data_IF_640871299662
#
_entry.id   IF_640871299662
#
_cell.length_a   1.000
_cell.length_b   1.000
_cell.length_c   1.000
_cell.angle_alpha   90.00
_cell.angle_beta   90.00
_cell.angle_gamma   90.00
#
_symmetry.space_group_name_H-M   'P 1'
#
loop_
_entity.id
_entity.type
_entity.pdbx_description
1 polymer ?
#
# COMPACT_ATOMS: atom_id res chain seq x y z
N UNK A 1 -23.35 17.49 18.10
CA UNK A 1 -22.71 16.97 17.42
C UNK A 1 -21.84 17.23 16.76
N UNK A 2 -20.57 16.80 16.90
CA UNK A 2 -19.56 17.19 15.95
C UNK A 2 -20.24 16.38 14.27
N UNK A 3 -20.02 17.14 13.10
CA UNK A 3 -20.31 16.44 11.91
C UNK A 3 -19.93 15.28 11.70
N UNK A 4 -20.67 14.33 11.37
CA UNK A 4 -19.58 12.99 10.75
C UNK A 4 -19.61 12.77 9.65
N UNK A 5 -19.48 14.18 8.99
CA UNK A 5 -18.67 13.91 7.70
C UNK A 5 -18.08 15.35 7.06
N UNK A 6 -17.14 15.44 7.00
CA UNK A 6 -16.56 16.99 6.71
C UNK A 6 -15.77 16.76 5.81
N UNK A 7 -15.30 17.99 4.93
CA UNK A 7 -14.80 18.14 3.83
C UNK A 7 -13.04 17.77 4.07
N UNK A 8 -12.13 17.64 3.37
CA UNK A 8 -11.04 17.30 3.43
C UNK A 8 -10.42 18.99 3.69
N UNK A 9 -10.79 19.56 2.93
CA UNK A 9 -10.19 21.29 3.20
C UNK A 9 -10.41 21.68 4.93
N UNK A 10 -11.43 21.11 5.92
CA UNK A 10 -11.81 21.63 6.97
C UNK A 10 -10.76 21.20 7.81
N UNK A 11 -10.28 22.23 8.86
CA UNK A 11 -9.52 22.24 9.80
C UNK A 11 -9.74 20.57 10.63
N UNK A 12 -10.70 20.60 11.21
CA UNK A 12 -11.30 18.94 11.84
C UNK A 12 -11.18 17.73 11.11
N UNK A 13 -10.77 17.90 9.40
CA UNK A 13 -10.09 17.24 9.21
C UNK A 13 -8.89 16.68 9.24
N UNK A 14 -7.88 16.86 9.86
CA UNK A 14 -6.49 16.69 10.18
C UNK A 14 -6.71 16.17 11.42
N UNK A 15 -8.02 15.47 11.83
CA UNK A 15 -7.98 14.65 13.18
C UNK A 15 -7.96 13.39 13.39
N UNK A 16 -6.74 13.16 13.69
CA UNK A 16 -6.44 11.49 13.31
C UNK A 16 -7.60 10.64 14.42
N UNK A 17 -7.88 11.03 15.28
CA UNK A 17 -8.62 9.92 16.57
C UNK A 17 -10.11 10.02 15.65
N UNK A 18 -10.54 10.57 14.85
CA UNK A 18 -11.88 10.63 14.19
C UNK A 18 -11.84 10.38 12.77
N UNK A 19 -11.06 10.42 11.76
CA UNK A 19 -11.00 10.59 10.37
C UNK A 19 -9.60 9.33 10.01
N UNK A 20 -8.90 9.11 10.99
CA UNK A 20 -7.80 7.93 11.23
C UNK A 20 -6.54 8.72 10.32
N UNK A 21 -5.49 8.12 10.94
CA UNK A 21 -4.11 8.97 9.74
C UNK A 21 -4.05 8.53 8.67
N UNK A 22 -4.86 7.83 7.39
CA UNK A 22 -4.82 8.41 5.71
C UNK A 22 -5.55 9.55 5.84
N UNK A 23 -7.02 9.57 6.14
CA UNK A 23 -8.04 10.85 6.26
C UNK A 23 -6.93 12.22 6.79
N UNK A 24 -6.30 12.31 8.07
CA UNK A 24 -6.17 13.10 8.99
C UNK A 24 -4.91 13.63 8.10
N UNK A 25 -3.59 12.65 7.89
CA UNK A 25 -2.40 13.05 6.78
C UNK A 25 -2.50 13.40 5.41
N UNK A 26 -3.73 13.69 4.52
CA UNK A 26 -4.30 13.81 3.19
C UNK A 26 -4.88 15.24 3.85
N UNK A 27 -5.14 15.05 4.69
CA UNK A 27 -6.07 16.80 5.29
C UNK A 27 -4.96 17.81 5.49
N UNK A 28 -3.82 17.08 6.33
CA UNK A 28 -2.94 17.82 6.19
C UNK A 28 -1.88 18.74 5.18
N UNK A 29 -1.86 17.33 4.48
CA UNK A 29 -0.79 17.82 2.97
C UNK A 29 -1.56 18.83 2.52
N UNK A 30 -2.89 18.29 2.08
CA UNK A 30 -3.70 19.62 1.45
C UNK A 30 -3.84 21.33 2.23
N UNK A 31 -3.53 21.39 3.24
CA UNK A 31 -3.50 21.97 4.39
C UNK A 31 -2.25 23.00 4.21
N UNK A 32 -1.17 22.49 3.82
CA UNK A 32 0.19 22.68 4.08
C UNK A 32 0.63 22.94 2.53
N UNK A 33 -0.70 23.07 1.71
CA UNK A 33 -0.64 23.96 0.45
C UNK A 33 0.02 22.47 -0.76
N UNK A 34 -0.10 21.17 -0.54
CA UNK A 34 0.41 20.46 -1.87
C UNK A 34 -1.24 20.30 -2.24
N UNK A 35 -1.17 20.18 -3.37
CA UNK A 35 -2.48 19.41 -4.38
C UNK A 35 -2.64 18.13 -4.08
N UNK A 36 -4.26 18.04 -3.71
CA UNK A 36 -4.52 16.56 -2.89
C UNK A 36 -6.07 16.46 -4.02
N UNK A 37 -6.47 15.59 -4.48
CA UNK A 37 -7.87 15.46 -4.98
C UNK A 37 -8.97 16.15 -4.56
N UNK A 38 -8.66 16.36 -3.12
CA UNK A 38 -9.85 17.53 -2.64
C UNK A 38 -11.03 15.65 -1.99
N UNK A 39 -12.39 16.76 -1.83
CA UNK A 39 -13.25 15.12 -1.32
C UNK A 39 -13.48 15.19 0.42
N UNK A 40 -13.82 14.42 0.45
CA UNK A 40 -14.55 14.19 1.85
C UNK A 40 -14.21 13.30 2.77
N UNK A 41 -13.98 13.45 4.46
CA UNK A 41 -13.74 11.87 5.29
C UNK A 41 -14.95 11.87 6.13
N UNK A 42 -15.59 10.85 6.15
CA UNK A 42 -16.38 10.15 7.00
C UNK A 42 -15.86 9.86 8.13
N UNK A 43 -16.32 10.14 9.40
CA UNK A 43 -15.62 10.22 10.80
C UNK A 43 -16.34 8.28 11.51
N UNK A 44 -14.56 7.82 11.59
CA UNK A 44 -14.74 6.96 12.71
C UNK A 44 -15.93 6.79 13.65
N UNK A 45 -17.25 8.06 14.19
CA UNK A 45 -17.85 7.87 14.91
C UNK A 45 -19.25 7.62 14.15
N UNK A 46 -19.20 7.54 12.43
CA UNK A 46 -20.00 7.04 12.02
C UNK A 46 -19.99 5.65 11.36
N UNK A 47 -18.91 4.82 11.39
CA UNK A 47 -19.16 3.43 12.27
C UNK A 47 -19.44 2.96 13.23
N UNK A 48 -19.17 3.98 14.83
CA UNK A 48 -19.65 3.58 15.93
C UNK A 48 -21.16 3.30 15.53
N UNK A 49 -21.43 4.74 14.97
CA UNK A 49 -23.32 4.62 14.97
C UNK A 49 -24.23 3.80 14.30
N UNK A 50 -23.21 3.51 13.06
CA UNK A 50 -23.67 2.13 12.21
C UNK A 50 -23.69 0.67 13.29
N UNK A 51 -22.80 0.00 13.96
CA UNK A 51 -22.83 -0.74 14.61
C UNK A 51 -23.53 -1.31 15.53
N UNK A 52 -23.71 -0.07 16.17
CA UNK A 52 -25.04 0.24 17.86
C UNK A 52 -26.14 0.28 16.84
N UNK A 53 -26.62 0.78 15.86
CA UNK A 53 -27.75 0.82 15.04
C UNK A 53 -28.41 -0.52 14.74
N UNK A 54 -27.31 -1.34 14.07
CA UNK A 54 -27.71 -3.00 13.63
C UNK A 54 -27.43 -3.64 15.19
N UNK A 55 -26.98 -3.34 16.20
CA UNK A 55 -26.88 -4.27 17.67
C UNK A 55 -25.98 -5.31 17.66
N UNK A 56 -24.64 -4.22 16.99
CA UNK A 56 -23.55 -5.65 16.37
C UNK A 56 -22.42 -5.39 17.80
N UNK A 57 -22.66 -4.73 18.75
CA UNK A 57 -21.57 -4.39 19.62
C UNK A 57 -21.26 -5.31 20.97
N UNK A 58 -22.32 -6.82 20.78
CA UNK A 58 -21.65 -7.84 21.24
C UNK A 58 -21.03 -8.85 20.46
N UNK A 59 -21.09 -8.81 19.03
CA UNK A 59 -20.11 -9.42 18.27
C UNK A 59 -18.97 -9.09 17.90
N UNK A 60 -18.74 -7.73 17.87
CA UNK A 60 -17.69 -7.04 18.01
C UNK A 60 -16.87 -7.56 19.33
N UNK A 61 -16.93 -7.33 20.50
CA UNK A 61 -16.83 -7.60 22.04
C UNK A 61 -16.14 -8.87 21.42
N UNK A 62 -17.36 -9.80 21.25
CA UNK A 62 -17.18 -11.62 21.12
C UNK A 62 -16.02 -12.01 20.15
N UNK A 63 -15.68 -10.86 19.44
CA UNK A 63 -14.73 -11.52 17.72
C UNK A 63 -13.18 -11.60 18.75
N UNK A 64 -13.23 -10.83 19.75
CA UNK A 64 -11.65 -10.83 20.22
C UNK A 64 -11.58 -11.26 21.36
N UNK A 65 -12.73 -11.23 22.55
CA UNK A 65 -12.71 -11.63 23.97
C UNK A 65 -12.83 -12.93 23.60
N UNK A 66 -13.91 -13.70 23.45
CA UNK A 66 -13.59 -15.18 23.20
C UNK A 66 -12.67 -15.92 23.62
N UNK A 67 -12.55 -16.37 24.88
CA UNK A 67 -11.86 -18.04 25.21
C UNK A 67 -11.90 -19.23 23.96
N UNK A 68 -12.72 -19.20 23.00
CA UNK A 68 -12.58 -20.16 22.24
C UNK A 68 -12.94 -20.00 20.39
N UNK A 69 -11.63 -20.14 19.87
CA UNK A 69 -11.46 -19.84 18.55
C UNK A 69 -12.94 -19.92 17.53
N UNK A 70 -14.03 -20.99 17.94
CA UNK A 70 -15.36 -20.95 16.96
C UNK A 70 -15.96 -19.77 17.28
N UNK A 71 -16.21 -19.55 18.48
CA UNK A 71 -17.24 -18.42 19.34
C UNK A 71 -16.58 -17.05 18.62
N UNK A 72 -15.48 -16.67 18.34
CA UNK A 72 -14.75 -15.73 17.94
C UNK A 72 -14.82 -15.32 17.06
N UNK A 73 -14.75 -16.31 15.51
CA UNK A 73 -15.05 -16.53 14.44
C UNK A 73 -16.51 -16.27 13.76
N UNK A 74 -17.87 -16.94 14.74
CA UNK A 74 -18.74 -16.60 14.53
C UNK A 74 -19.13 -14.85 14.46
N UNK A 75 -18.52 -14.34 15.78
CA UNK A 75 -18.89 -12.97 15.82
C UNK A 75 -18.54 -12.34 14.79
N UNK A 76 -17.01 -12.66 14.44
CA UNK A 76 -16.55 -12.01 13.47
C UNK A 76 -17.07 -11.72 12.20
N UNK A 77 -17.77 -13.11 11.57
CA UNK A 77 -18.62 -13.57 10.37
C UNK A 77 -19.91 -12.47 10.69
N UNK A 78 -20.83 -12.81 12.18
CA UNK A 78 -21.80 -11.85 12.25
C UNK A 78 -21.59 -10.62 11.98
N UNK A 79 -20.11 -9.88 12.55
CA UNK A 79 -19.95 -8.62 11.81
C UNK A 79 -19.85 -8.09 10.70
N UNK A 80 -19.57 -9.06 10.23
CA UNK A 80 -19.10 -8.87 8.47
C UNK A 80 -20.77 -8.85 7.71
N UNK A 81 -21.10 -9.81 8.11
CA UNK A 81 -22.73 -10.23 7.63
C UNK A 81 -23.32 -9.02 7.94
N UNK A 82 -23.59 -8.42 9.14
CA UNK A 82 -24.54 -7.27 9.65
C UNK A 82 -24.00 -5.71 8.76
N UNK A 83 -22.73 -5.87 8.46
CA UNK A 83 -22.15 -4.58 7.91
C UNK A 83 -22.63 -4.59 6.64
N UNK A 84 -22.50 -5.80 5.51
CA UNK A 84 -22.19 -5.93 4.38
C UNK A 84 -24.25 -6.06 3.86
N UNK A 85 -25.13 -6.71 4.79
CA UNK A 85 -26.30 -6.84 4.29
C UNK A 85 -27.22 -5.61 4.76
N UNK A 86 -27.03 -5.59 5.84
CA UNK A 86 -27.94 -4.43 6.15
C UNK A 86 -27.71 -2.88 5.75
N UNK A 87 -29.12 -2.22 5.87
CA UNK A 87 -28.79 -0.81 5.08
C UNK A 87 -27.94 0.33 5.85
N UNK A 88 -27.47 1.24 5.76
CA UNK A 88 -26.73 2.33 5.88
C UNK A 88 -27.76 3.11 7.02
N UNK A 89 -27.58 3.59 8.08
CA UNK A 89 -28.70 4.22 8.78
C UNK A 89 -28.70 5.65 8.48
N UNK A 90 -29.51 5.93 8.66
CA UNK A 90 -30.90 7.32 7.48
C UNK A 90 -29.75 8.83 8.10
N UNK A 91 -28.80 8.73 9.00
CA UNK A 91 -28.61 9.63 9.76
C UNK A 91 -26.76 9.68 9.28
N UNK A 92 -26.48 8.53 8.38
CA UNK A 92 -25.27 8.65 7.65
C UNK A 92 -25.69 8.69 6.02
N UNK A 93 -26.43 8.22 5.75
CA UNK A 93 -26.60 7.91 4.31
C UNK A 93 -26.91 8.72 3.87
N UNK A 94 -28.02 9.99 4.55
CA UNK A 94 -28.36 10.87 4.17
C UNK A 94 -27.14 12.53 3.47
N UNK A 95 -26.12 12.57 4.21
CA UNK A 95 -25.22 13.27 4.44
C UNK A 95 -24.26 12.79 3.42
N UNK A 96 -24.65 11.44 3.53
CA UNK A 96 -23.16 10.80 2.03
C UNK A 96 -23.77 10.89 0.63
N UNK A 97 -25.22 10.74 0.11
CA UNK A 97 -25.67 11.17 -0.67
C UNK A 97 -25.67 12.14 -1.16
N UNK A 98 -25.47 13.43 -0.68
CA UNK A 98 -25.61 14.98 -0.47
C UNK A 98 -24.15 14.66 -1.09
N UNK A 99 -23.26 14.14 -0.65
CA UNK A 99 -21.80 14.56 -0.99
C UNK A 99 -21.54 13.84 -1.89
N UNK A 100 -22.44 12.40 -2.63
CA UNK A 100 -21.85 11.99 -3.84
C UNK A 100 -22.19 12.92 -4.50
N UNK A 101 -23.56 13.69 -4.62
CA UNK A 101 -24.28 14.29 -5.86
C UNK A 101 -23.16 15.35 -6.11
N UNK A 102 -22.69 16.32 -5.05
CA UNK A 102 -21.51 17.14 -5.11
C UNK A 102 -20.94 16.83 -5.84
N UNK A 103 -19.89 16.10 -5.62
CA UNK A 103 -18.77 15.11 -6.33
C UNK A 103 -19.12 15.10 -7.98
N UNK A 104 -20.37 14.20 -7.79
CA UNK A 104 -20.69 14.09 -9.50
C UNK A 104 -20.76 15.45 -10.12
N UNK A 105 -21.65 15.94 -9.90
CA UNK A 105 -21.80 16.96 -10.75
C UNK A 105 -20.74 18.27 -10.33
N UNK A 106 -19.48 18.40 -9.38
CA UNK A 106 -18.64 19.02 -9.48
C UNK A 106 -17.60 18.11 -10.66
N UNK A 107 -17.14 17.27 -10.40
CA UNK A 107 -16.49 16.67 -10.95
C UNK A 107 -16.61 15.70 -12.59
N UNK A 108 -17.72 15.18 -12.44
CA UNK A 108 -18.42 14.53 -13.33
C UNK A 108 -17.73 12.91 -13.51
N UNK A 109 -16.70 12.72 -12.45
CA UNK A 109 -15.60 11.19 -12.42
C UNK A 109 -16.22 10.32 -11.53
N UNK A 110 -16.31 9.36 -11.76
CA UNK A 110 -16.21 8.34 -11.10
C UNK A 110 -15.99 8.85 -9.86
N UNK A 111 -16.34 7.70 -8.14
CA UNK A 111 -16.08 8.01 -7.18
C UNK A 111 -15.40 7.17 -6.58
N UNK A 112 -14.31 7.64 -5.88
CA UNK A 112 -13.27 6.35 -4.53
C UNK A 112 -14.08 7.02 -2.96
N UNK A 113 -13.77 5.33 -2.88
CA UNK A 113 -14.15 4.87 -0.82
C UNK A 113 -12.79 4.33 -0.68
N UNK A 114 -12.03 5.17 0.52
CA UNK A 114 -10.69 4.07 0.58
C UNK A 114 -10.93 4.50 1.93
N UNK A 115 -10.21 2.83 2.59
CA UNK A 115 -10.47 2.86 3.98
C UNK A 115 -9.59 3.64 5.03
N UNK A 116 -9.56 4.52 6.11
CA UNK A 116 -8.80 4.79 7.11
C UNK A 116 -9.37 4.79 8.47
N UNK A 117 -8.66 3.55 8.74
CA UNK A 117 -9.08 2.78 10.16
C UNK A 117 -7.95 3.48 11.19
N UNK A 118 -8.43 3.57 12.50
CA UNK A 118 -7.31 4.64 13.20
C UNK A 118 -6.47 4.04 13.77
N UNK A 119 -6.24 2.75 13.65
CA UNK A 119 -4.91 2.10 13.95
C UNK A 119 -4.03 1.96 12.73
N UNK A 120 -4.26 1.93 11.43
CA UNK A 120 -3.81 2.34 10.46
C UNK A 120 -2.32 3.26 10.47
N UNK A 121 -1.61 2.79 9.69
CA UNK A 121 -0.58 3.78 8.93
C UNK A 121 0.35 5.06 10.95
N UNK A 122 -0.07 3.76 11.97
CA UNK A 122 0.90 4.20 13.30
C UNK A 122 1.99 3.54 12.94
N UNK A 123 3.01 3.93 13.81
CA UNK A 123 4.59 3.65 13.68
C UNK A 123 4.51 2.22 14.33
N UNK A 124 5.24 1.24 13.66
CA UNK A 124 5.58 -0.26 13.96
C UNK A 124 4.04 -1.13 13.47
N UNK A 125 2.88 -0.17 12.87
CA UNK A 125 1.71 -0.73 12.37
C UNK A 125 1.10 0.05 10.98
N UNK A 126 1.82 -0.18 10.12
CA UNK A 126 1.61 0.20 8.43
C UNK A 126 0.20 0.02 7.95
N UNK A 127 -0.66 -1.47 8.66
CA UNK A 127 -1.40 -1.97 8.14
C UNK A 127 -1.74 -2.26 6.45
N UNK A 128 -0.35 -2.35 5.73
CA UNK A 128 -0.42 -2.17 4.67
C UNK A 128 -0.95 -3.30 4.10
N UNK A 129 -2.15 -2.76 2.80
CA UNK A 129 -2.83 -4.19 2.22
C UNK A 129 -4.05 -5.06 2.46
N UNK A 130 -3.73 -4.26 4.26
CA UNK A 130 -5.04 -5.30 4.80
C UNK A 130 -6.77 -4.48 4.57
N UNK A 131 -7.05 -3.24 4.38
CA UNK A 131 -7.51 -3.08 3.68
C UNK A 131 -7.79 -2.48 2.43
N UNK A 132 -9.25 -2.57 2.16
CA UNK A 132 -9.36 -2.11 0.79
C UNK A 132 -9.95 -0.88 0.10
N UNK A 133 -9.36 -0.45 -0.73
CA UNK A 133 -10.25 0.54 -1.53
C UNK A 133 -10.53 0.64 -3.18
N UNK A 134 -11.87 1.03 -2.29
CA UNK A 134 -13.33 0.86 -3.89
C UNK A 134 -13.21 2.11 -5.27
N UNK A 135 -12.65 1.80 -6.08
CA UNK A 135 -12.51 2.38 -6.92
C UNK A 135 -13.35 2.64 -8.22
N UNK A 136 -13.49 3.44 -8.90
CA UNK A 136 -14.13 3.50 -10.21
C UNK A 136 -16.13 3.04 -9.66
N UNK A 137 -16.58 4.09 -9.04
CA UNK A 137 -17.71 3.64 -8.00
C UNK A 137 -18.70 4.80 -9.45
N UNK A 138 -20.01 4.23 -9.75
CA UNK A 138 -20.45 5.13 -10.72
C UNK A 138 -21.91 5.29 -10.62
N UNK A 139 -22.22 4.77 -9.88
CA UNK A 139 -23.61 4.87 -8.99
C UNK A 139 -24.22 4.70 -7.43
N UNK A 140 -24.69 4.82 -7.23
CA UNK A 140 -25.28 5.16 -5.64
C UNK A 140 -25.44 3.68 -5.44
N UNK A 141 -25.72 2.98 -5.75
CA UNK A 141 -25.66 0.91 -5.06
C UNK A 141 -24.42 0.78 -4.78
N UNK A 142 -23.22 0.95 -5.65
CA UNK A 142 -22.24 0.82 -5.56
C UNK A 142 -20.88 1.39 -4.71
N UNK A 143 -21.64 2.69 -4.49
CA UNK A 143 -20.80 3.84 -3.60
C UNK A 143 -21.72 2.86 -2.28
N UNK A 144 -22.95 2.86 -1.75
CA UNK A 144 -23.27 2.75 -0.51
C UNK A 144 -22.36 1.33 0.04
N UNK A 145 -22.23 0.54 -1.22
CA UNK A 145 -21.92 -1.09 -0.98
C UNK A 145 -20.52 -0.86 -0.79
N UNK A 146 -19.41 0.13 -1.39
CA UNK A 146 -17.89 0.29 -1.06
C UNK A 146 -18.01 0.87 0.15
N UNK A 147 -18.47 1.54 0.77
CA UNK A 147 -18.86 2.11 2.30
C UNK A 147 -19.04 1.01 2.84
N UNK A 148 -19.89 0.24 3.03
CA UNK A 148 -20.27 -1.08 3.48
C UNK A 148 -19.11 -2.46 3.68
N UNK A 149 -18.71 -2.39 2.65
CA UNK A 149 -17.28 -3.33 2.65
C UNK A 149 -16.02 -3.02 3.04
N UNK A 150 -16.26 -1.41 2.57
CA UNK A 150 -14.68 -0.46 3.64
C UNK A 150 -15.03 -1.03 5.24
N UNK A 151 -15.75 -0.67 5.75
CA UNK A 151 -16.31 -1.38 7.17
C UNK A 151 -16.37 -2.69 7.62
N UNK A 152 -16.84 -3.51 6.72
CA UNK A 152 -17.16 -4.96 6.75
C UNK A 152 -15.58 -5.69 6.57
N UNK A 153 -14.75 -4.58 6.18
CA UNK A 153 -13.31 -5.46 6.09
C UNK A 153 -12.24 -5.42 7.08
N UNK A 154 -12.70 -4.80 8.25
CA UNK A 154 -12.19 -4.66 9.56
C UNK A 154 -11.98 -6.34 10.14
N UNK A 155 -13.00 -7.07 9.67
CA UNK A 155 -13.70 -8.33 10.59
C UNK A 155 -13.17 -9.25 9.16
N UNK A 156 -12.31 -8.70 8.51
CA UNK A 156 -11.90 -9.99 8.09
C UNK A 156 -10.92 -10.71 8.43
N UNK A 157 -10.43 -12.04 7.91
CA UNK A 157 -9.60 -12.99 8.96
C UNK A 157 -8.35 -12.07 8.83
N UNK A 158 -8.31 -11.83 7.59
CA UNK A 158 -6.87 -10.92 7.61
C UNK A 158 -6.41 -10.11 8.33
N UNK A 159 -7.49 -8.83 8.74
CA UNK A 159 -7.23 -7.84 9.39
C UNK A 159 -7.23 -8.12 10.45
N UNK A 160 -7.72 -9.16 11.42
CA UNK A 160 -8.18 -9.80 12.88
C UNK A 160 -6.72 -10.35 13.05
N UNK A 161 -6.41 -10.91 12.30
CA UNK A 161 -4.53 -11.85 12.33
C UNK A 161 -3.89 -11.10 12.48
N UNK A 162 -3.77 -9.78 12.13
CA UNK A 162 -3.04 -8.67 11.73
C UNK A 162 -3.12 -7.93 13.09
N UNK A 163 -4.30 -7.55 13.62
CA UNK A 163 -4.48 -6.97 14.78
C UNK A 163 -3.92 -7.90 15.91
N UNK A 164 -4.45 -9.04 15.62
CA UNK A 164 -3.65 -10.12 16.75
C UNK A 164 -2.28 -10.02 17.28
N UNK A 165 -1.92 -9.56 16.40
CA UNK A 165 0.03 -9.70 16.32
C UNK A 165 0.39 -8.67 16.95
N UNK A 166 -0.37 -7.08 16.63
CA UNK A 166 -0.14 -6.25 17.45
C UNK A 166 -0.81 -5.61 18.76
N UNK A 167 -1.76 -6.81 19.29
CA UNK A 167 -2.40 -6.87 20.69
C UNK A 167 -3.56 -5.58 20.23
N UNK A 168 -3.99 -5.97 19.47
CA UNK A 168 -5.25 -4.58 18.80
C UNK A 168 -6.63 -5.06 18.98
N UNK A 169 -7.28 -4.61 20.00
CA UNK A 169 -8.55 -5.16 19.95
C UNK A 169 -9.57 -4.49 18.78
N UNK A 170 -10.48 -5.17 17.77
CA UNK A 170 -11.12 -4.49 16.92
C UNK A 170 -12.07 -4.05 17.44
N UNK A 171 -12.72 -4.25 18.85
CA UNK A 171 -13.69 -3.49 19.25
C UNK A 171 -13.44 -2.22 19.96
N UNK A 172 -12.00 -1.83 20.55
CA UNK A 172 -11.85 -0.50 20.60
C UNK A 172 -10.95 0.01 19.95
N UNK A 173 -11.33 -0.22 18.01
CA UNK A 173 -11.06 0.58 16.63
C UNK A 173 -11.98 0.93 16.33
N UNK A 174 -11.75 1.89 15.22
CA UNK A 174 -12.39 2.21 14.58
C UNK A 174 -12.71 2.26 13.08
N UNK A 175 -13.22 2.49 12.03
CA UNK A 175 -12.98 2.54 10.58
C UNK A 175 -13.58 3.91 10.41
N UNK A 176 -12.94 5.19 9.84
CA UNK A 176 -13.26 6.18 9.12
C UNK A 176 -13.07 5.84 7.80
N UNK A 177 -14.13 6.96 6.26
CA UNK A 177 -13.64 6.39 5.53
C UNK A 177 -12.99 7.70 4.49
N UNK A 178 -12.27 7.46 3.15
CA UNK A 178 -12.17 9.20 2.75
C UNK A 178 -13.06 8.82 1.16
N UNK A 179 -13.30 9.79 0.91
CA UNK A 179 -14.46 9.71 -0.22
C UNK A 179 -13.55 10.93 -1.38
N UNK A 180 -13.81 10.50 -2.50
CA UNK A 180 -13.07 11.46 -3.20
C UNK A 180 -13.41 11.14 -5.17
N UNK A 181 -13.06 12.21 -5.52
CA UNK A 181 -13.30 12.13 -7.32
C UNK A 181 -12.12 10.82 -7.02
N UNK A 182 -12.14 10.02 -8.27
CA UNK A 182 -11.03 8.99 -9.28
C UNK A 182 -10.24 10.17 -9.88
N UNK A 183 -9.21 9.90 -9.51
CA UNK A 183 -8.28 10.78 -10.39
C UNK A 183 -7.91 10.35 -12.00
N UNK A 184 -8.41 10.68 -13.12
CA UNK A 184 -7.86 9.89 -14.11
C UNK A 184 -6.48 9.90 -14.40
N UNK A 185 -5.86 9.03 -14.00
CA UNK A 185 -4.27 9.38 -13.86
C UNK A 185 -3.68 8.86 -15.33
N UNK A 186 -3.12 9.57 -16.01
CA UNK A 186 -2.05 9.19 -17.02
C UNK A 186 -1.09 8.18 -16.54
N UNK A 187 -0.31 9.01 -14.98
CA UNK A 187 0.87 8.05 -14.77
C UNK A 187 0.29 8.23 -13.05
N UNK A 188 0.91 7.37 -12.42
CA UNK A 188 0.60 7.30 -10.69
C UNK A 188 2.35 6.40 -10.23
N UNK A 189 2.18 6.73 -8.93
CA UNK A 189 3.35 5.57 -8.45
C UNK A 189 3.63 6.12 -7.20
N UNK A 190 4.77 5.98 -6.13
CA UNK A 190 4.97 5.99 -5.18
C UNK A 190 6.42 7.15 -4.57
N UNK A 191 6.60 7.42 -3.88
CA UNK A 191 7.94 8.38 -3.46
C UNK A 191 8.37 7.62 -2.24
N UNK A 192 9.35 8.17 -1.77
CA UNK A 192 10.20 7.66 -0.25
C UNK A 192 10.89 9.00 -0.80
N UNK A 193 10.61 9.61 0.75
CA UNK A 193 10.91 11.27 1.01
C UNK A 193 13.06 10.49 1.46
N UNK A 194 13.46 9.41 2.50
CA UNK A 194 14.57 9.39 2.62
C UNK A 194 14.67 7.80 1.94
N UNK A 195 16.19 7.33 1.14
CA UNK A 195 16.64 6.03 1.21
C UNK A 195 17.31 5.70 2.08
N UNK A 196 18.04 4.84 2.18
CA UNK A 196 19.20 4.23 3.28
C UNK A 196 19.73 5.08 2.73
N UNK A 197 20.80 5.64 1.72
CA UNK A 197 21.75 6.28 1.15
C UNK A 197 21.77 7.84 1.47
N UNK A 198 20.52 7.65 1.78
CA UNK A 198 20.21 9.69 2.24
C UNK A 198 19.49 10.39 1.02
N UNK A 199 19.45 10.00 -0.03
CA UNK A 199 18.87 10.34 -1.31
C UNK A 199 17.37 9.71 -1.42
N UNK A 200 16.75 10.38 -2.10
CA UNK A 200 14.90 10.60 -2.34
C UNK A 200 14.74 9.37 -3.32
N UNK A 201 14.02 8.67 -3.62
CA UNK A 201 13.04 7.83 -4.33
C UNK A 201 11.67 7.85 -5.08
N UNK A 202 11.55 7.61 -6.46
CA UNK A 202 9.84 7.90 -6.96
C UNK A 202 10.41 7.12 -8.03
N UNK A 203 9.03 6.18 -7.58
CA UNK A 203 8.68 5.34 -8.46
C UNK A 203 7.36 5.71 -9.69
N UNK A 204 7.40 5.36 -10.63
CA UNK A 204 6.55 5.64 -11.86
C UNK A 204 5.87 4.75 -12.65
N UNK A 205 4.79 4.34 -13.33
CA UNK A 205 4.05 3.64 -14.03
C UNK A 205 2.83 4.29 -14.72
N UNK A 206 2.33 4.10 -15.92
CA UNK A 206 1.18 4.19 -16.94
C UNK A 206 -0.08 4.23 -15.87
N UNK A 207 -0.60 5.20 -16.12
CA UNK A 207 -2.21 4.80 -15.62
C UNK A 207 -2.49 4.38 -14.02
N UNK A 208 -3.14 4.13 -13.64
CA UNK A 208 -3.03 4.25 -11.76
C UNK A 208 -2.07 3.45 -11.52
N UNK A 209 -2.07 3.87 -10.19
CA UNK A 209 -1.10 3.51 -9.24
C UNK A 209 -1.04 1.79 -8.29
N UNK A 210 -2.30 1.69 -8.64
CA UNK A 210 -2.54 -0.25 -8.03
C UNK A 210 -2.16 -0.91 -8.64
N UNK A 211 -1.35 -1.21 -9.80
CA UNK A 211 -0.05 -1.96 -9.98
C UNK A 211 0.95 -2.31 -9.54
N UNK A 212 1.44 -0.86 -8.78
CA UNK A 212 2.56 -0.75 -8.40
C UNK A 212 2.18 -0.99 -6.70
N UNK A 213 1.12 -0.46 -6.04
CA UNK A 213 1.08 -1.22 -4.95
C UNK A 213 0.86 -2.82 -4.64
N UNK A 214 0.75 -3.82 -5.53
CA UNK A 214 -0.04 -4.80 -5.42
C UNK A 214 1.09 -5.54 -5.58
N UNK A 215 2.76 -4.55 -6.49
CA UNK A 215 3.29 -4.87 -6.96
C UNK A 215 3.71 -6.13 -8.43
N UNK A 216 2.32 -6.19 -9.04
CA UNK A 216 2.57 -6.56 -10.63
C UNK A 216 3.21 -6.33 -11.10
N UNK A 217 3.75 -5.07 -11.20
CA UNK A 217 4.48 -4.12 -12.46
C UNK A 217 5.98 -3.53 -11.59
N UNK A 218 6.92 -3.88 -12.54
CA UNK A 218 8.26 -2.92 -12.22
C UNK A 218 8.11 -1.63 -12.89
N UNK A 219 8.20 -0.52 -12.01
CA UNK A 219 7.79 0.65 -12.22
C UNK A 219 9.27 1.50 -12.86
N UNK A 220 8.96 2.40 -13.28
CA UNK A 220 10.18 3.53 -13.52
C UNK A 220 10.58 3.62 -12.22
N UNK A 221 11.94 3.87 -11.79
CA UNK A 221 12.92 4.24 -10.66
C UNK A 221 13.40 5.50 -10.97
N UNK A 222 13.88 6.62 -10.17
CA UNK A 222 14.08 7.91 -9.89
C UNK A 222 14.79 7.85 -8.62
N UNK A 223 16.31 8.01 -9.42
CA UNK A 223 17.07 8.42 -7.53
C UNK A 223 16.98 9.85 -7.86
N UNK A 224 17.15 10.87 -6.81
CA UNK A 224 17.27 12.16 -6.55
C UNK A 224 17.90 12.21 -5.02
N UNK A 225 18.53 13.70 -5.37
CA UNK A 225 19.70 14.03 -4.04
C UNK A 225 18.44 14.62 -3.14
N UNK A 226 18.87 15.44 -2.15
CA UNK A 226 17.79 15.60 -0.89
C UNK A 226 17.38 17.30 -1.79
N UNK A 227 17.77 17.93 -2.48
CA UNK A 227 18.14 18.85 -2.78
C UNK A 227 16.67 18.97 -4.47
N UNK A 228 16.21 17.56 -4.70
CA UNK A 228 15.66 17.34 -5.67
C UNK A 228 16.19 17.16 -6.77
N UNK A 229 17.44 17.08 -7.34
CA UNK A 229 18.22 17.12 -7.96
C UNK A 229 18.25 15.11 -8.92
N UNK A 230 18.01 14.76 -9.77
CA UNK A 230 17.85 13.71 -10.28
C UNK A 230 18.94 13.25 -11.14
N UNK A 231 19.35 11.56 -9.98
CA UNK A 231 20.97 11.18 -10.19
C UNK A 231 20.87 10.41 -10.83
N UNK A 232 19.59 9.33 -10.98
CA UNK A 232 19.43 8.37 -11.83
C UNK A 232 18.70 7.93 -12.09
N UNK A 233 18.16 7.28 -13.18
CA UNK A 233 16.87 6.77 -13.80
C UNK A 233 16.92 5.55 -14.38
N UNK A 234 15.96 4.51 -13.82
CA UNK A 234 15.94 3.34 -14.43
C UNK A 234 14.66 2.61 -15.00
N UNK A 235 14.73 2.28 -16.53
CA UNK A 235 12.85 2.47 -16.66
C UNK A 235 12.43 0.89 -16.92
N UNK A 236 11.48 0.99 -15.94
CA UNK A 236 11.04 -0.55 -15.82
C UNK A 236 10.29 -0.98 -16.87
N UNK A 237 10.02 -2.14 -17.11
CA UNK A 237 9.60 -2.86 -18.25
C UNK A 237 7.70 -3.09 -18.02
N UNK A 238 7.83 -2.43 -17.36
CA UNK A 238 6.06 -1.89 -17.34
C UNK A 238 4.91 -3.14 -17.44
N UNK A 239 5.15 -4.16 -17.25
CA UNK A 239 4.43 -5.77 -17.69
C UNK A 239 3.52 -5.65 -16.78
N UNK A 240 2.25 -6.30 -17.00
CA UNK A 240 1.33 -6.93 -15.56
C UNK A 240 1.40 -7.76 -15.64
N UNK A 241 1.69 -8.45 -14.38
CA UNK A 241 1.85 -9.48 -13.73
C UNK A 241 0.19 -10.25 -13.74
N UNK A 242 -0.45 -10.92 -14.67
CA UNK A 242 -1.75 -11.54 -14.56
C UNK A 242 -2.04 -12.90 -14.19
N UNK A 243 -1.88 -13.09 -12.54
CA UNK A 243 -2.15 -13.84 -11.39
C UNK A 243 -1.27 -15.11 -11.66
N UNK A 244 -1.93 -16.30 -10.91
CA UNK A 244 -1.47 -17.63 -11.10
C UNK A 244 -1.01 -17.68 -12.12
N UNK A 245 0.05 -18.94 -12.11
CA UNK A 245 0.49 -19.77 -13.61
C UNK A 245 -0.33 -20.13 -14.53
N UNK A 246 -0.87 -20.68 -13.52
CA UNK A 246 -2.74 -21.23 -14.62
C UNK A 246 -3.61 -20.62 -15.23
N UNK A 247 -3.15 -19.08 -15.06
CA UNK A 247 -3.40 -18.13 -16.06
C UNK A 247 -2.18 -17.88 -17.49
N UNK A 248 -2.34 -18.50 -18.41
CA UNK A 248 -1.89 -17.91 -19.59
C UNK A 248 -1.11 -16.38 -19.35
N UNK A 249 0.27 -16.36 -19.33
CA UNK A 249 0.82 -15.03 -19.66
C UNK A 249 0.57 -14.45 -20.45
N UNK A 250 -0.26 -13.19 -20.54
CA UNK A 250 -0.04 -12.51 -22.34
C UNK A 250 1.29 -11.93 -22.29
N UNK A 251 2.32 -12.01 -22.46
CA UNK A 251 3.75 -11.76 -22.58
C UNK A 251 3.47 -10.27 -23.70
N UNK A 252 3.86 -9.62 -22.90
CA UNK A 252 3.82 -7.71 -24.18
C UNK A 252 4.55 -8.45 -25.20
N UNK A 253 3.95 -7.66 -26.46
CA UNK A 253 4.26 -7.68 -27.72
C UNK A 253 5.90 -6.88 -27.83
N UNK A 254 7.35 -7.68 -27.67
CA UNK A 254 8.30 -7.24 -27.84
C UNK A 254 8.70 -5.90 -28.58
N UNK A 255 7.65 -5.29 -28.90
CA UNK A 255 7.99 -4.32 -29.89
C UNK A 255 8.15 -3.03 -29.81
N UNK A 256 7.36 -2.68 -28.36
CA UNK A 256 7.57 -0.96 -28.10
C UNK A 256 8.99 -1.14 -26.85
N UNK A 257 10.02 -0.36 -27.13
CA UNK A 257 10.66 0.48 -26.07
C UNK A 257 10.09 1.03 -24.95
N UNK A 258 10.26 0.99 -24.07
CA UNK A 258 9.98 1.18 -22.67
C UNK A 258 9.82 2.28 -22.76
N UNK A 259 9.39 3.12 -22.43
CA UNK A 259 8.94 4.79 -22.62
C UNK A 259 8.70 4.97 -20.85
N UNK A 260 9.58 6.28 -20.56
CA UNK A 260 10.17 6.94 -19.35
C UNK A 260 8.51 7.46 -19.38
N UNK A 261 7.69 7.71 -17.67
CA UNK A 261 6.52 7.92 -17.48
C UNK A 261 6.27 9.59 -16.83
N UNK A 262 7.79 9.77 -16.73
CA UNK A 262 7.64 11.36 -16.19
C UNK A 262 9.31 11.79 -16.76
N UNK A 263 9.34 12.92 -17.49
CA UNK A 263 10.05 13.80 -18.05
C UNK A 263 11.34 14.20 -16.37
N UNK A 264 12.23 15.05 -16.70
CA UNK A 264 12.90 15.69 -15.58
C UNK A 264 12.37 16.63 -15.01
N UNK A 265 11.36 17.70 -15.63
CA UNK A 265 11.22 18.61 -15.03
C UNK A 265 9.95 18.34 -13.87
N UNK A 266 9.05 17.11 -14.17
CA UNK A 266 8.11 15.95 -13.66
C UNK A 266 8.71 15.42 -12.25
N UNK A 267 9.95 14.75 -12.66
CA UNK A 267 10.36 14.36 -11.68
C UNK A 267 11.09 15.40 -10.75
N UNK A 268 11.58 16.24 -11.03
CA UNK A 268 12.52 17.23 -10.16
C UNK A 268 11.09 17.94 -9.12
N UNK A 269 9.91 18.34 -9.98
CA UNK A 269 8.75 19.12 -9.11
C UNK A 269 8.50 17.67 -8.01
N UNK A 270 7.77 16.76 -8.59
CA UNK A 270 7.94 15.72 -7.91
C UNK A 270 8.70 15.64 -6.32
N UNK A 271 9.40 15.71 -6.75
CA UNK A 271 10.99 15.41 -5.64
C UNK A 271 10.60 16.74 -4.84
N UNK A 272 10.72 17.84 -4.97
CA UNK A 272 10.30 19.06 -4.37
C UNK A 272 8.81 18.85 -3.43
N UNK A 273 7.87 18.27 -4.23
CA UNK A 273 6.88 18.04 -3.34
C UNK A 273 6.92 17.17 -2.44
N UNK A 274 7.46 15.74 -2.27
CA UNK A 274 7.79 15.03 -1.61
C UNK A 274 8.74 15.40 -0.41
N UNK A 275 9.52 16.25 -0.78
CA UNK A 275 10.13 17.05 0.59
C UNK A 275 9.19 17.85 1.29
N UNK A 276 8.63 18.45 0.58
CA UNK A 276 7.38 19.20 1.38
C UNK A 276 6.62 18.57 2.17
N UNK A 277 5.96 17.21 1.38
CA UNK A 277 5.38 16.36 2.14
C UNK A 277 5.90 15.68 3.58
N UNK A 278 7.67 15.34 3.73
CA UNK A 278 8.01 15.31 4.36
C UNK A 278 7.99 16.19 6.17
N UNK A 279 8.20 17.66 5.41
CA UNK A 279 8.46 19.34 6.25
C UNK A 279 6.78 19.05 7.28
N UNK A 280 5.96 18.80 6.46
CA UNK A 280 4.52 18.66 6.64
C UNK A 280 3.94 17.57 7.65
N UNK A 281 4.58 16.59 7.55
CA UNK A 281 4.64 15.13 8.71
C UNK A 281 5.80 15.70 9.76
N UNK A 282 6.94 16.34 8.78
CA UNK A 282 7.83 16.31 10.63
C UNK A 282 8.90 14.83 10.56
N UNK A 283 8.62 14.03 9.86
CA UNK A 283 9.62 12.98 9.68
C UNK A 283 9.67 12.41 8.05
N UNK A 284 10.34 11.01 8.15
CA UNK A 284 10.23 10.50 7.05
C UNK A 284 8.93 10.24 6.39
N UNK A 285 8.51 10.01 4.80
CA UNK A 285 7.68 9.57 4.38
C UNK A 285 7.12 8.80 3.10
N UNK A 286 6.42 7.85 3.23
CA UNK A 286 5.92 7.19 1.94
C UNK A 286 4.91 7.97 1.31
N UNK A 287 5.05 8.16 0.12
CA UNK A 287 3.85 8.56 -0.33
C UNK A 287 3.41 8.17 -2.07
N UNK A 288 1.81 8.32 -1.72
CA UNK A 288 1.34 7.98 -3.23
C UNK A 288 1.27 9.16 -4.19
N UNK A 289 1.24 8.84 -5.27
CA UNK A 289 0.33 9.90 -6.90
C UNK A 289 -0.23 10.26 -7.52
N UNK A 290 -0.99 10.74 -8.13
CA UNK A 290 -1.05 10.44 -9.31
C UNK A 290 -0.91 11.87 -10.31
N UNK A 291 -0.57 11.42 -11.44
CA UNK A 291 -0.17 12.58 -12.50
C UNK A 291 -1.87 12.60 -13.48
N UNK A 292 -2.70 13.87 -14.06
CA UNK A 292 -3.96 13.84 -14.71
C UNK A 292 -2.91 14.55 -15.79
N UNK A 293 -3.75 14.84 -17.38
CA UNK A 293 -3.24 15.93 -18.25
C UNK A 293 -3.83 17.06 -17.65
N UNK A 294 -2.69 18.50 -17.84
CA UNK A 294 -2.93 19.54 -17.09
C UNK A 294 -1.67 19.83 -18.23
N UNK A 295 -2.54 21.30 -18.06
CA UNK A 295 -1.35 22.38 -19.30
C UNK A 295 -0.32 22.72 -18.81
N UNK A 296 0.16 22.81 -17.55
CA UNK A 296 0.93 23.36 -17.04
C UNK A 296 1.67 22.47 -15.64
N UNK A 297 1.39 21.29 -16.34
CA UNK A 297 2.41 20.22 -15.51
C UNK A 297 1.81 20.39 -13.76
N UNK A 298 0.76 20.86 -13.80
CA UNK A 298 -0.28 21.25 -12.62
C UNK A 298 -0.64 19.74 -11.92
N UNK A 299 -0.76 19.03 -13.11
CA UNK A 299 -1.53 17.73 -12.74
C UNK A 299 -1.39 17.16 -11.66
N UNK A 300 -0.22 16.98 -11.07
CA UNK A 300 -0.09 16.25 -9.98
C UNK A 300 -0.14 16.25 -8.69
N UNK A 301 -1.53 15.21 -8.53
CA UNK A 301 -1.96 15.17 -6.79
C UNK A 301 -1.24 14.34 -5.69
N UNK A 302 -1.35 14.52 -4.92
CA UNK A 302 -0.88 13.14 -3.43
C UNK A 302 -2.06 12.90 -3.20
N UNK A 303 -1.54 11.52 -3.09
CA UNK A 303 -3.14 10.48 -2.68
C UNK A 303 -3.10 10.00 -1.46
N UNK A 304 -1.91 10.03 -0.86
CA UNK A 304 -1.74 9.27 0.12
C UNK A 304 0.00 9.92 0.89
N UNK A 305 0.01 10.29 2.12
CA UNK A 305 1.34 10.06 2.85
C UNK A 305 1.54 9.44 4.05
N UNK A 306 2.08 8.72 4.52
CA UNK A 306 2.23 7.97 5.89
C UNK A 306 3.92 7.85 6.14
N UNK A 307 4.02 7.85 6.94
CA UNK A 307 5.40 7.14 7.91
C UNK A 307 6.09 6.24 7.15
N UNK A 308 7.21 6.80 7.10
CA UNK A 308 8.46 5.69 6.40
C UNK A 308 9.48 5.00 7.35
N UNK A 309 9.38 4.02 7.15
CA UNK A 309 10.32 3.09 8.00
C UNK A 309 11.94 3.37 7.14
N UNK A 310 12.63 3.46 7.59
CA UNK A 310 14.20 4.17 6.94
C UNK A 310 15.09 3.31 8.09
N UNK A 311 15.47 1.88 6.73
CA UNK A 311 16.66 0.97 7.91
C UNK A 311 18.25 1.64 8.69
N UNK A 312 18.76 1.05 9.08
CA UNK A 312 20.24 1.52 9.47
C UNK A 312 20.48 0.43 7.87
N UNK A 313 22.10 1.18 7.58
CA UNK A 313 23.07 0.38 6.35
C UNK A 313 23.89 -0.24 7.72
N UNK A 314 23.23 -1.62 7.71
CA UNK A 314 24.67 -2.90 8.34
C UNK A 314 25.36 -3.39 6.84
N UNK A 315 26.71 -3.45 7.54
CA UNK A 315 27.97 -3.64 7.00
C UNK A 315 27.69 -5.37 5.99
N UNK A 316 27.33 -5.57 5.01
CA UNK A 316 27.13 -6.83 4.18
C UNK A 316 29.01 -8.14 4.79
N UNK A 317 28.78 -8.71 5.25
CA UNK A 317 29.83 -9.69 5.03
C UNK A 317 30.15 -10.40 3.18
N UNK A 318 30.86 -9.23 2.95
CA UNK A 318 30.76 -9.67 1.61
C UNK A 318 32.41 -10.21 0.66
N UNK A 319 33.05 -10.49 1.60
CA UNK A 319 33.75 -11.74 1.64
C UNK A 319 33.70 -13.20 0.90
N UNK A 320 32.55 -13.84 1.21
CA UNK A 320 32.13 -15.25 1.50
C UNK A 320 31.95 -15.19 -0.32
N UNK A 321 30.60 -14.07 -0.42
CA UNK A 321 29.82 -13.63 -1.61
C UNK A 321 30.20 -13.23 -2.43
N UNK A 322 31.32 -12.53 -2.42
CA UNK A 322 31.93 -11.85 -3.65
C UNK A 322 32.79 -12.53 -4.78
N UNK A 323 32.29 -13.88 -5.07
CA UNK A 323 33.28 -14.78 -6.12
C UNK A 323 31.73 -15.40 -7.14
N UNK A 324 30.69 -15.50 -6.37
CA UNK A 324 29.02 -16.10 -6.35
C UNK A 324 28.68 -15.21 -7.59
N UNK A 325 27.97 -15.59 -8.44
CA UNK A 325 27.20 -15.46 -9.28
C UNK A 325 25.96 -14.14 -8.40
N UNK A 326 25.67 -13.62 -9.32
CA UNK A 326 24.92 -12.65 -8.64
C UNK A 326 23.83 -11.57 -9.45
N UNK A 327 22.87 -11.28 -9.34
CA UNK A 327 21.45 -10.78 -9.69
C UNK A 327 20.94 -9.56 -9.22
N UNK A 328 21.10 -8.54 -10.05
CA UNK A 328 20.52 -6.92 -9.29
C UNK A 328 19.44 -6.52 -9.35
N UNK A 329 18.39 -6.22 -8.69
CA UNK A 329 17.14 -5.07 -8.73
C UNK A 329 16.82 -3.98 -7.94
N UNK A 330 15.81 -3.69 -7.48
CA UNK A 330 15.78 -2.47 -6.60
C UNK A 330 15.50 -2.66 -5.13
N UNK A 331 16.34 -1.97 -4.85
CA UNK A 331 16.06 -2.42 -3.38
C UNK A 331 15.00 -1.64 -2.70
N UNK A 332 14.17 -2.93 -1.65
CA UNK A 332 13.09 -2.48 -1.26
C UNK A 332 12.63 -3.05 0.09
N UNK A 333 13.57 -3.66 0.77
CA UNK A 333 13.65 -4.02 2.32
C UNK A 333 14.85 -3.41 3.21
N UNK A 334 15.47 -3.58 4.05
CA UNK A 334 15.74 -3.41 5.06
C UNK A 334 17.21 -4.47 5.31
N UNK A 335 18.63 -3.92 5.77
CA UNK A 335 19.63 -5.05 5.94
C UNK A 335 19.92 -6.05 5.10
N UNK A 336 20.13 -7.50 5.28
CA UNK A 336 20.86 -8.26 4.82
C UNK A 336 20.22 -10.02 5.49
N UNK A 337 19.87 -10.72 4.37
CA UNK A 337 19.62 -11.88 4.96
C UNK A 337 20.73 -13.09 4.50
N UNK A 338 20.62 -14.26 4.20
CA UNK A 338 20.77 -15.55 3.96
C UNK A 338 19.57 -16.63 4.11
N UNK A 339 19.81 -17.63 2.95
CA UNK A 339 18.74 -18.61 3.53
C UNK A 339 18.91 -19.73 2.57
N UNK A 340 17.99 -20.67 2.45
CA UNK A 340 18.06 -21.74 1.42
C UNK A 340 16.99 -21.14 0.47
N UNK A 341 17.18 -20.69 -0.85
CA UNK A 341 16.30 -20.21 -1.61
C UNK A 341 14.69 -21.49 -1.98
N UNK A 342 13.53 -20.32 -1.69
CA UNK A 342 12.53 -21.63 -2.08
C UNK A 342 11.97 -20.49 -2.99
N UNK A 343 12.04 -21.41 -4.28
CA UNK A 343 10.95 -20.85 -5.57
C UNK A 343 9.53 -21.29 -5.53
N UNK A 344 9.08 -20.24 -5.81
CA UNK A 344 7.25 -20.34 -5.58
C UNK A 344 6.74 -19.72 -6.55
N UNK A 345 6.44 -20.18 -7.49
CA UNK A 345 5.49 -19.84 -8.60
C UNK A 345 4.15 -19.46 -8.55
N UNK A 346 3.39 -20.16 -7.43
CA UNK A 346 1.79 -19.90 -7.38
C UNK A 346 1.63 -19.82 -5.87
N UNK A 347 0.57 -19.18 -5.33
CA UNK A 347 0.60 -19.04 -3.51
C UNK A 347 0.30 -20.17 -3.13
N UNK A 348 -0.28 -21.40 -3.91
CA UNK A 348 -0.45 -22.37 -3.51
C UNK A 348 1.05 -23.46 -3.07
N UNK A 349 2.15 -22.88 -3.29
CA UNK A 349 3.42 -23.67 -2.90
C UNK A 349 4.10 -22.65 -1.99
N UNK A 350 3.10 -21.98 -1.14
CA UNK A 350 3.60 -20.98 0.27
C UNK A 350 3.70 -21.81 1.10
N UNK A 351 2.82 -23.40 1.47
CA UNK A 351 3.10 -23.85 2.45
C UNK A 351 4.45 -24.90 2.57
N UNK A 352 5.05 -24.54 1.37
CA UNK A 352 6.53 -25.34 1.17
C UNK A 352 7.79 -24.29 1.65
N UNK A 353 7.15 -23.23 2.04
CA UNK A 353 8.13 -22.36 3.17
C UNK A 353 8.44 -22.16 3.98
N UNK A 354 9.78 -22.79 4.17
CA UNK A 354 9.99 -23.02 6.25
C UNK A 354 10.67 -22.04 6.85
N UNK A 355 10.90 -21.99 7.94
CA UNK A 355 11.47 -20.86 8.56
C UNK A 355 12.99 -20.64 8.04
N UNK A 356 12.98 -19.45 7.89
CA UNK A 356 15.28 -18.96 7.73
C UNK A 356 14.87 -19.37 5.91
N UNK A 357 14.16 -19.17 5.28
CA UNK A 357 13.94 -19.49 3.80
C UNK A 357 14.55 -18.15 2.97
N UNK A 358 14.51 -18.10 2.11
CA UNK A 358 14.99 -17.08 0.83
C UNK A 358 13.76 -17.23 0.11
N UNK A 359 12.84 -17.04 0.00
CA UNK A 359 11.22 -16.43 -0.72
C UNK A 359 12.05 -16.10 -2.02
N UNK A 360 11.92 -16.68 -3.50
CA UNK A 360 11.98 -16.64 -4.90
C UNK A 360 10.72 -16.32 -5.43
N UNK A 361 10.07 -15.65 -6.00
CA UNK A 361 8.89 -15.87 -6.76
C UNK A 361 8.98 -14.40 -7.53
N UNK A 362 7.68 -14.72 -8.71
CA UNK A 362 7.27 -13.76 -9.48
C UNK A 362 6.79 -12.54 -9.35
N UNK A 363 5.77 -12.56 -8.34
CA UNK A 363 5.36 -11.24 -8.14
C UNK A 363 4.99 -11.26 -6.50
N UNK A 364 5.08 -10.08 -6.16
CA UNK A 364 4.70 -10.16 -4.35
C UNK A 364 3.19 -9.88 -4.35
N UNK A 365 2.44 -10.61 -4.26
CA UNK A 365 1.39 -10.87 -3.95
C UNK A 365 0.54 -10.38 -2.49
N UNK A 366 -0.23 -10.10 -2.16
CA UNK A 366 -0.96 -10.01 -0.45
C UNK A 366 -0.94 -10.97 0.04
N UNK A 367 -0.53 -12.40 -0.76
CA UNK A 367 -0.72 -13.63 0.43
C UNK A 367 0.63 -13.59 0.76
N UNK A 368 1.18 -13.02 0.48
CA UNK A 368 3.02 -13.02 0.75
C UNK A 368 3.21 -12.18 2.51
N UNK A 369 2.45 -11.26 2.72
CA UNK A 369 2.39 -10.37 3.86
C UNK A 369 2.50 -12.00 4.72
N UNK A 370 1.83 -13.05 4.85
CA UNK A 370 1.32 -14.34 5.54
C UNK A 370 2.94 -14.87 6.04
N UNK A 371 3.96 -14.98 5.09
CA UNK A 371 4.90 -15.56 5.52
C UNK A 371 5.93 -14.72 5.63
N UNK A 372 5.99 -13.30 5.52
CA UNK A 372 7.12 -12.34 5.39
C UNK A 372 7.96 -12.31 6.83
N UNK A 373 6.99 -13.07 7.92
CA UNK A 373 7.91 -12.88 9.63
C UNK A 373 8.26 -13.89 9.58
N UNK A 374 8.37 -15.17 8.26
CA UNK A 374 8.79 -16.76 8.52
C UNK A 374 10.13 -17.01 7.75
N UNK A 375 10.38 -15.93 6.41
CA UNK A 375 11.22 -15.78 5.35
C UNK A 375 12.48 -14.85 5.92
N UNK A 376 13.81 -15.49 5.72
CA UNK A 376 15.05 -14.05 5.98
C UNK A 376 15.23 -13.28 5.06
N UNK A 377 14.49 -13.50 3.54
CA UNK A 377 14.32 -12.32 2.69
C UNK A 377 13.44 -12.96 1.58
N UNK A 378 13.33 -11.83 0.35
CA UNK A 378 12.44 -11.86 -0.54
C UNK A 378 13.43 -11.60 -1.96
N UNK A 379 12.92 -11.93 -2.50
CA UNK A 379 13.14 -11.76 -3.81
C UNK A 379 12.17 -12.08 -4.88
N UNK A 380 11.90 -10.70 -5.85
CA UNK A 380 10.93 -11.07 -6.85
C UNK A 380 11.11 -10.51 -8.19
N UNK A 381 10.74 -11.26 -9.48
CA UNK A 381 10.98 -10.60 -10.64
C UNK A 381 10.31 -9.33 -11.21
N UNK A 382 8.81 -9.53 -10.66
CA UNK A 382 7.79 -7.81 -10.61
C UNK A 382 8.19 -6.90 -8.97
N UNK A 383 7.50 -5.69 -9.38
CA UNK A 383 7.58 -4.92 -8.01
C UNK A 383 8.47 -3.65 -8.19
N UNK A 384 8.30 -2.80 -7.00
CA UNK A 384 8.53 -1.42 -7.06
C UNK A 384 8.61 -0.97 -5.55
N UNK A 385 9.86 -0.76 -4.85
CA UNK A 385 10.37 0.18 -3.67
C UNK A 385 8.81 0.60 -2.90
N UNK A 386 7.65 0.83 -3.67
CA UNK A 386 6.90 1.33 -2.91
C UNK A 386 5.34 0.86 -2.68
N UNK A 387 5.42 -0.47 -3.40
CA UNK A 387 4.35 -1.62 -2.86
C UNK A 387 3.99 -2.30 -1.92
N UNK A 388 2.59 -2.51 -1.09
CA UNK A 388 2.85 -2.85 -0.07
C UNK A 388 3.97 -3.70 0.83
N UNK A 389 3.85 -4.87 -0.38
CA UNK A 389 5.06 -6.07 0.42
C UNK A 389 6.40 -5.17 0.90
N UNK A 390 7.01 -4.52 0.07
CA UNK A 390 7.88 -3.81 0.41
C UNK A 390 7.75 -2.83 1.76
N UNK A 391 6.50 -1.97 2.08
CA UNK A 391 6.61 -1.10 3.24
C UNK A 391 6.37 -2.08 4.50
N UNK A 392 5.97 -3.31 4.07
CA UNK A 392 5.74 -4.18 5.27
C UNK A 392 6.66 -4.86 5.58
N UNK A 393 7.70 -5.21 4.54
CA UNK A 393 9.12 -5.63 4.84
C UNK A 393 10.18 -4.95 5.61
N UNK A 394 9.95 -3.52 5.25
CA UNK A 394 10.70 -2.37 5.87
C UNK A 394 10.05 -2.27 7.34
N UNK A 395 9.27 -2.28 7.44
CA UNK A 395 8.43 -2.24 8.74
C UNK A 395 9.60 -3.38 10.01
N UNK A 396 8.99 -4.60 9.37
CA UNK A 396 9.59 -6.10 9.49
C UNK A 396 11.03 -6.12 9.66
N UNK A 397 11.76 -5.48 9.25
CA UNK A 397 13.25 -5.45 9.40
C UNK A 397 13.54 -6.43 8.21
N UNK A 398 12.61 -7.43 7.34
CA UNK A 398 12.83 -8.17 6.23
C UNK A 398 13.57 -7.39 5.50
N UNK A 399 14.94 -8.06 4.65
CA UNK A 399 15.53 -7.96 3.10
C UNK A 399 15.19 -8.02 2.21
N UNK A 400 14.69 -7.33 1.33
CA UNK A 400 13.87 -7.56 0.17
C UNK A 400 14.69 -6.77 -1.27
N UNK A 401 14.48 -7.47 -2.43
CA UNK A 401 14.89 -7.09 -3.91
C UNK A 401 13.80 -7.02 -4.61
N UNK A 402 13.50 -6.69 -5.48
CA UNK A 402 12.08 -6.59 -6.27
C UNK A 402 12.99 -6.22 -7.61
N UNK A 403 12.38 -6.61 -8.53
CA UNK A 403 12.52 -6.51 -10.23
C UNK A 403 13.48 -7.11 -10.49
N UNK A 404 14.23 -8.62 -9.69
CA UNK A 404 15.17 -8.92 -10.69
C UNK A 404 14.60 -9.86 -11.44
N UNK A 405 15.11 -9.00 -12.97
CA UNK A 405 14.86 -10.59 -14.02
C UNK A 405 15.32 -11.75 -13.74
N UNK A 406 14.28 -12.74 -14.30
CA UNK A 406 14.77 -14.35 -14.04
C UNK A 406 15.01 -14.65 -13.35
N UNK A 407 14.99 -14.29 -11.98
CA UNK A 407 15.17 -14.72 -10.76
C UNK A 407 14.48 -16.16 -10.86
N UNK A 408 13.59 -16.64 -10.84
CA UNK A 408 12.39 -17.64 -10.77
C UNK A 408 13.57 -19.03 -11.32
N UNK A 409 13.59 -18.97 -12.70
CA UNK A 409 14.71 -19.72 -13.35
C UNK A 409 16.38 -19.65 -13.12
N UNK A 410 16.49 -18.55 -12.80
CA UNK A 410 18.09 -18.37 -12.77
C UNK A 410 18.57 -18.86 -10.99
N UNK A 411 18.30 -18.70 -10.44
CA UNK A 411 18.41 -19.17 -9.21
C UNK A 411 17.65 -20.51 -8.78
N UNK A 412 18.72 -21.18 -8.28
CA UNK A 412 17.82 -23.04 -8.00
C UNK A 412 17.40 -22.90 -6.89
N UNK A 413 16.88 -23.64 -7.23
CA UNK A 413 15.46 -24.04 -5.52
C UNK A 413 16.38 -24.88 -4.95
N UNK A 414 16.57 -24.44 -3.48
CA UNK A 414 17.44 -25.62 -2.47
C UNK A 414 18.91 -24.59 -2.50
N UNK A 415 19.13 -23.61 -3.36
CA UNK A 415 20.27 -22.85 -3.26
C UNK A 415 20.84 -22.26 -1.99
N UNK A 416 22.00 -21.81 -2.04
CA UNK A 416 22.12 -20.62 -0.84
C UNK A 416 22.01 -20.20 -0.76
N UNK A 417 21.47 -18.75 -0.79
CA UNK A 417 21.42 -17.36 -1.29
C UNK A 417 21.35 -16.42 -0.26
N UNK A 418 22.00 -15.02 -0.62
CA UNK A 418 22.18 -14.14 0.05
C UNK A 418 21.70 -12.91 -0.21
N UNK A 419 20.83 -12.27 0.47
CA UNK A 419 20.06 -11.11 -0.37
C UNK A 419 20.04 -9.73 0.70
N UNK A 420 20.80 -8.85 -0.13
CA UNK A 420 21.15 -7.58 0.49
C UNK A 420 19.66 -6.20 -0.43
N UNK A 421 19.14 -6.32 1.03
CA UNK A 421 18.22 -5.60 0.77
C UNK A 421 18.26 -4.17 0.46
N UNK A 422 19.21 -3.26 0.82
CA UNK A 422 19.90 -2.01 0.61
C UNK A 422 20.84 -1.81 -0.39
N UNK A 423 21.55 -2.84 -0.74
CA UNK A 423 22.23 -2.42 -2.20
C UNK A 423 21.61 -3.15 -3.26
N UNK A 424 20.56 -3.78 -3.26
CA UNK A 424 19.22 -4.05 -4.35
C UNK A 424 20.50 -5.59 -5.06
N UNK A 425 21.14 -6.18 -3.97
CA UNK A 425 22.10 -7.90 -4.89
C UNK A 425 21.72 -8.82 -4.30
N UNK A 426 21.42 -9.49 -4.90
CA UNK A 426 21.10 -11.14 -4.56
C UNK A 426 22.27 -11.85 -5.61
N UNK A 427 22.80 -12.67 -3.98
CA UNK A 427 24.18 -14.03 -4.87
C UNK A 427 23.50 -15.11 -4.37
N UNK A 428 24.04 -15.71 -4.92
CA UNK A 428 23.75 -17.90 -4.64
C UNK A 428 25.29 -18.48 -4.96
N UNK A 429 25.05 -19.77 -4.12
CA UNK A 429 25.80 -20.44 -4.11
C UNK A 429 25.69 -21.28 -5.31
N UNK A 430 26.53 -22.22 -6.16
CA UNK A 430 26.23 -23.17 -7.54
C UNK A 430 26.64 -24.21 -6.61
#
# INVERSE_FOLDING_TARGET
MSALLVPLSAPEAADVARFGPKGANLARLGHGGLPTPGGYCLSADAYRLQIKALGLEESARGAFAADDGATARRCALNMKIGLMDEPITPEILEPLLKVWNEIKAKHGLPIVVRSSALVEDRFGSSFAGQFESFLDLEDETDFQTAIRACWAAMWSTRALRYMATHDLDPADTAMALIIQPLIPALAAGGGLSQTVEGGMLINATWGLGSSIAQGEVTPDRYLLSREAVLTETAIGPKYHAVGCMHRKFVAPKKSDTPKRCLNDAQVARLGGMLRRAEEIMGLPVEIEWAMTDGDDGDGIKMLQARPLHVGTQEKVPDEIWRNHPRLRGQPAGVGWGTGRARVVNCECELAHVAPGDVLITKAAGPAMARILTNVSAVVTELGGSTSHLASLARERGIPMVLGVADATTTIPDGAQVAVDGVAGIVRWMV
#
